data_IF_563240570518
#
_entry.id   IF_563240570518
#
_cell.length_a   1.000
_cell.length_b   1.000
_cell.length_c   1.000
_cell.angle_alpha   90.00
_cell.angle_beta   90.00
_cell.angle_gamma   90.00
#
_symmetry.space_group_name_H-M   'P 1'
#
loop_
_entity.id
_entity.type
_entity.pdbx_description
1 polymer ?
#
# COMPACT_ATOMS: atom_id res chain seq x y z
N UNK A 1 15.82 11.42 3.70
CA UNK A 1 16.30 10.34 4.68
C UNK A 1 15.27 9.14 4.18
N UNK A 2 13.87 9.39 3.44
CA UNK A 2 12.90 8.55 2.73
C UNK A 2 13.60 6.91 1.59
N UNK A 3 13.92 8.09 0.59
CA UNK A 3 14.27 7.42 0.05
C UNK A 3 15.64 6.42 0.13
N UNK A 4 16.89 6.60 1.28
CA UNK A 4 17.77 5.99 1.70
C UNK A 4 17.46 4.51 2.31
N UNK A 5 16.38 5.02 3.34
CA UNK A 5 16.24 3.82 4.10
C UNK A 5 15.25 2.66 3.23
N UNK A 6 14.36 3.08 1.90
CA UNK A 6 14.00 2.13 1.28
C UNK A 6 15.12 1.42 0.40
N UNK A 7 15.88 2.01 -0.16
CA UNK A 7 16.89 1.21 -1.14
C UNK A 7 17.91 0.79 -0.51
N UNK A 8 17.69 0.80 1.34
CA UNK A 8 18.51 0.18 2.15
C UNK A 8 18.20 -0.98 2.87
N UNK A 9 16.71 -1.08 2.51
CA UNK A 9 16.40 -2.38 2.98
C UNK A 9 15.79 -3.15 1.68
N UNK A 10 15.36 -2.45 0.74
CA UNK A 10 15.53 -3.57 -0.85
C UNK A 10 16.63 -4.07 -1.13
N UNK A 11 17.80 -3.47 -0.85
CA UNK A 11 18.94 -4.04 -1.21
C UNK A 11 19.47 -5.26 0.17
N UNK A 12 18.82 -4.98 0.84
CA UNK A 12 19.03 -6.41 2.05
C UNK A 12 18.11 -7.23 1.41
N UNK A 13 16.84 -7.08 1.07
CA UNK A 13 15.86 -7.77 0.40
C UNK A 13 16.04 -8.65 -0.55
N UNK A 14 16.89 -7.88 -1.31
CA UNK A 14 17.73 -9.06 -2.61
C UNK A 14 18.64 -10.00 -2.12
N UNK A 15 19.43 -9.68 -1.00
CA UNK A 15 20.73 -10.69 -0.89
C UNK A 15 19.72 -11.96 0.53
N UNK A 16 18.65 -11.82 0.94
CA UNK A 16 18.00 -12.91 1.49
C UNK A 16 17.35 -13.83 1.03
N UNK A 17 16.95 -13.21 -0.54
CA UNK A 17 15.99 -14.08 -1.57
C UNK A 17 17.56 -14.79 -2.27
N UNK A 18 18.63 -14.51 -2.32
CA UNK A 18 19.73 -15.22 -3.31
C UNK A 18 20.16 -16.41 -2.21
N UNK A 19 19.13 -17.67 -2.06
CA UNK A 19 19.86 -18.83 -2.07
C UNK A 19 19.11 -19.81 -3.28
N UNK A 20 19.97 -20.35 -4.10
CA UNK A 20 19.68 -20.97 -5.37
C UNK A 20 20.84 -22.08 -5.07
N UNK A 21 20.13 -23.54 -5.16
CA UNK A 21 20.69 -24.71 -5.15
C UNK A 21 22.06 -24.95 -5.61
N UNK A 22 23.15 -25.47 -4.75
CA UNK A 22 24.22 -26.38 -5.31
C UNK A 22 23.83 -27.72 -5.59
N UNK A 23 23.71 -27.81 -7.12
CA UNK A 23 23.26 -29.35 -8.11
C UNK A 23 24.97 -30.06 -7.61
N UNK A 24 25.24 -30.92 -7.77
CA UNK A 24 26.05 -31.33 -7.57
C UNK A 24 25.91 -32.79 -8.73
N UNK A 25 26.91 -32.85 -9.86
CA UNK A 25 26.85 -33.87 -10.44
C UNK A 25 28.85 -34.06 -10.53
N UNK A 26 29.41 -35.05 -10.48
CA UNK A 26 30.48 -35.27 -10.58
C UNK A 26 30.65 -35.73 -12.27
N UNK A 27 31.81 -35.63 -13.00
CA UNK A 27 32.91 -36.52 -13.46
C UNK A 27 33.66 -35.86 -14.58
N UNK A 28 34.92 -36.20 -14.92
CA UNK A 28 35.96 -35.63 -15.33
C UNK A 28 36.43 -35.68 -17.05
N UNK A 29 36.93 -34.84 -17.54
CA UNK A 29 38.41 -35.03 -18.25
C UNK A 29 39.01 -33.80 -18.96
N UNK A 30 39.80 -33.68 -18.65
CA UNK A 30 41.22 -33.30 -19.64
C UNK A 30 41.68 -32.60 -20.94
N UNK A 31 41.92 -31.40 -20.44
CA UNK A 31 42.74 -31.31 -21.52
C UNK A 31 43.73 -29.95 -21.15
N UNK A 32 45.21 -30.24 -21.65
CA UNK A 32 46.18 -29.18 -21.12
C UNK A 32 46.12 -28.32 -22.46
N UNK A 33 47.20 -27.01 -21.88
CA UNK A 33 47.67 -25.96 -22.48
C UNK A 33 47.45 -24.69 -21.45
N UNK A 34 48.61 -24.23 -20.95
CA UNK A 34 49.53 -23.39 -21.12
C UNK A 34 49.36 -21.98 -21.59
N UNK A 35 48.22 -21.53 -20.32
CA UNK A 35 48.58 -20.17 -20.60
C UNK A 35 48.70 -19.01 -19.29
N UNK A 36 50.10 -18.92 -19.10
CA UNK A 36 51.00 -18.10 -17.89
C UNK A 36 50.32 -16.58 -17.39
N UNK A 37 49.83 -16.84 -15.86
CA UNK A 37 50.31 -15.96 -14.94
C UNK A 37 49.68 -13.98 -15.79
N UNK A 38 48.78 -13.48 -15.25
CA UNK A 38 49.20 -12.30 -14.65
C UNK A 38 48.25 -12.20 -13.09
N UNK A 39 48.93 -12.00 -12.31
CA UNK A 39 48.63 -11.89 -10.59
C UNK A 39 47.37 -10.78 -10.89
N UNK A 40 46.46 -11.05 -10.01
CA UNK A 40 45.54 -10.38 -9.03
C UNK A 40 44.23 -11.01 -8.68
N UNK A 41 44.64 -11.93 -7.84
CA UNK A 41 43.78 -12.33 -6.51
C UNK A 41 43.53 -10.86 -5.18
N UNK A 42 42.26 -10.35 -6.58
CA UNK A 42 41.57 -9.28 -5.33
C UNK A 42 40.78 -10.22 -4.55
N UNK A 43 41.52 -10.36 -3.46
CA UNK A 43 40.84 -10.79 -2.42
C UNK A 43 39.84 -9.95 -2.50
N UNK A 44 38.54 -9.81 -2.63
CA UNK A 44 37.40 -8.78 -1.96
C UNK A 44 36.68 -10.31 -1.64
N UNK A 45 37.62 -10.12 0.07
CA UNK A 45 37.08 -10.31 1.45
C UNK A 45 35.46 -9.20 1.05
N UNK A 46 34.65 -10.56 0.95
CA UNK A 46 33.38 -10.22 0.87
C UNK A 46 32.66 -9.46 2.15
N UNK A 47 33.05 -8.33 2.15
CA UNK A 47 32.61 -7.67 3.36
C UNK A 47 31.27 -7.67 3.57
N UNK A 48 31.42 -8.28 4.80
CA UNK A 48 29.93 -8.83 5.43
C UNK A 48 29.46 -7.50 6.16
N UNK A 49 28.70 -6.98 4.74
CA UNK A 49 27.87 -5.82 5.55
C UNK A 49 27.10 -6.27 6.47
N UNK A 50 27.25 -6.25 7.41
CA UNK A 50 26.17 -6.59 8.73
C UNK A 50 25.14 -5.98 8.61
N UNK A 51 23.85 -6.68 8.73
CA UNK A 51 22.08 -6.22 8.67
C UNK A 51 22.36 -5.49 9.86
N UNK A 52 22.36 -4.41 9.97
CA UNK A 52 22.46 -3.73 11.38
C UNK A 52 20.96 -3.13 11.73
N UNK A 53 20.00 -2.76 10.66
CA UNK A 53 18.77 -2.56 10.93
C UNK A 53 18.04 -3.86 11.23
N UNK A 54 18.49 -5.15 10.99
CA UNK A 54 17.65 -6.30 11.55
C UNK A 54 18.56 -6.72 13.05
N UNK A 55 19.41 -5.70 13.45
CA UNK A 55 20.08 -5.56 14.94
C UNK A 55 19.08 -4.65 16.16
N UNK A 56 18.72 -3.52 15.43
CA UNK A 56 17.43 -2.79 15.94
C UNK A 56 16.64 -3.45 17.36
N UNK A 57 16.57 -3.07 18.36
CA UNK A 57 15.08 -3.20 19.16
C UNK A 57 13.61 -3.41 17.90
N UNK A 58 12.38 -3.81 18.58
CA UNK A 58 12.05 -3.60 17.97
C UNK A 58 10.67 -3.02 17.95
N UNK A 59 10.97 -1.66 19.08
CA UNK A 59 10.61 -0.47 19.40
C UNK A 59 10.88 0.63 17.79
N UNK A 60 12.37 0.33 17.91
CA UNK A 60 12.79 0.46 16.80
C UNK A 60 12.22 0.68 15.31
N UNK A 61 12.49 -0.68 15.17
CA UNK A 61 11.57 -1.04 13.74
C UNK A 61 10.31 -0.73 13.36
N UNK A 62 9.12 -1.09 14.70
CA UNK A 62 7.93 -0.51 14.55
C UNK A 62 7.97 0.59 14.42
N UNK A 63 8.89 1.53 14.42
CA UNK A 63 8.83 3.30 14.32
C UNK A 63 9.04 3.52 13.01
N UNK A 64 10.30 2.46 12.20
CA UNK A 64 10.53 2.95 10.93
C UNK A 64 9.30 2.58 10.26
N UNK A 65 8.78 1.39 10.59
CA UNK A 65 7.55 1.04 10.00
C UNK A 65 6.09 2.12 9.78
N UNK A 66 6.34 3.15 10.77
CA UNK A 66 5.03 3.96 10.70
C UNK A 66 5.76 5.11 10.15
N UNK A 67 6.88 4.27 9.67
CA UNK A 67 7.03 6.17 8.67
C UNK A 67 7.06 5.72 6.96
N UNK A 68 6.92 4.60 7.36
CA UNK A 68 6.74 3.46 5.48
C UNK A 68 5.31 4.04 5.16
N UNK A 69 5.47 3.96 3.79
CA UNK A 69 3.81 3.88 2.90
C UNK A 69 3.69 2.79 3.00
N UNK A 70 2.28 2.37 2.55
CA UNK A 70 1.71 1.02 2.60
C UNK A 70 2.39 0.08 1.62
N UNK A 71 2.42 0.73 0.77
CA UNK A 71 3.90 -0.54 -0.38
C UNK A 71 4.94 -0.65 -0.19
N UNK A 72 5.84 0.35 0.71
CA UNK A 72 7.27 -0.23 1.12
C UNK A 72 6.97 -0.80 1.82
N UNK A 73 5.88 -0.64 3.05
CA UNK A 73 5.62 -1.69 4.14
C UNK A 73 5.36 -2.55 3.80
N UNK A 74 4.44 -3.29 2.58
CA UNK A 74 4.17 -4.91 2.39
C UNK A 74 5.57 -5.28 1.67
N UNK A 75 6.66 -4.38 0.69
CA UNK A 75 8.21 -5.21 0.44
C UNK A 75 8.93 -5.38 2.05
N UNK A 76 8.69 -4.65 3.29
CA UNK A 76 9.45 -4.61 4.13
C UNK A 76 8.91 -6.27 4.88
N UNK A 77 7.48 -6.02 5.07
CA UNK A 77 6.78 -7.41 5.71
C UNK A 77 7.19 -8.55 4.82
N UNK A 78 7.82 -8.74 3.91
CA UNK A 78 8.30 -10.11 3.56
C UNK A 78 9.72 -10.63 3.63
N UNK A 79 10.59 -9.14 4.13
CA UNK A 79 12.20 -9.38 4.48
C UNK A 79 12.28 -10.56 5.50
N UNK A 80 11.35 -10.66 6.69
CA UNK A 80 11.26 -11.70 7.89
C UNK A 80 10.40 -11.68 8.53
N UNK A 81 10.29 -13.31 9.10
CA UNK A 81 9.20 -13.42 10.39
C UNK A 81 9.31 -11.82 11.29
N UNK A 82 10.46 -11.56 11.55
CA UNK A 82 10.35 -10.70 12.75
C UNK A 82 9.32 -9.30 12.19
N UNK A 83 9.86 -8.47 11.00
CA UNK A 83 9.42 -7.78 9.92
C UNK A 83 7.80 -7.93 9.73
N UNK A 84 6.86 -8.76 9.78
CA UNK A 84 5.92 -9.42 9.17
C UNK A 84 5.36 -9.75 10.81
N UNK A 85 5.71 -9.95 11.35
CA UNK A 85 5.20 -9.40 13.07
C UNK A 85 4.94 -8.48 13.45
N UNK A 86 5.62 -7.61 13.29
CA UNK A 86 6.05 -6.18 13.80
C UNK A 86 4.79 -5.27 12.93
N UNK A 87 4.75 -5.55 11.32
CA UNK A 87 3.74 -4.84 10.61
C UNK A 87 2.33 -5.25 11.31
N UNK A 88 2.08 -6.47 11.69
CA UNK A 88 0.47 -7.35 12.28
C UNK A 88 0.61 -6.11 12.92
N UNK A 89 0.72 -5.32 13.96
CA UNK A 89 1.09 -4.98 14.82
C UNK A 89 0.65 -3.27 14.58
N UNK A 90 0.83 -2.97 13.46
CA UNK A 90 0.05 -1.83 12.49
C UNK A 90 -1.57 -1.90 12.34
N UNK A 91 -2.61 -1.39 13.40
CA UNK A 91 -3.66 -1.13 12.85
C UNK A 91 -4.17 -0.27 11.95
N UNK A 92 -3.60 0.51 11.58
CA UNK A 92 -4.22 1.69 10.80
C UNK A 92 -3.75 1.69 9.00
N UNK A 93 -4.94 1.19 8.17
CA UNK A 93 -4.84 1.25 6.93
C UNK A 93 -5.03 2.65 6.33
N UNK A 94 -4.20 3.14 5.50
CA UNK A 94 -4.55 4.49 5.23
C UNK A 94 -3.66 4.48 3.65
N UNK A 95 -4.98 4.60 2.20
CA UNK A 95 -4.79 4.23 1.09
C UNK A 95 -5.50 5.48 0.82
N UNK A 96 -4.12 6.55 -0.31
CA UNK A 96 -3.94 7.69 -1.06
C UNK A 96 -3.20 7.64 -2.37
N UNK A 97 -3.21 8.66 -2.97
CA UNK A 97 -2.32 8.66 -3.77
C UNK A 97 -1.05 8.64 -3.58
N UNK A 98 -0.50 9.01 -2.75
CA UNK A 98 1.17 8.86 -1.93
C UNK A 98 1.71 7.52 -1.68
N UNK A 99 0.61 6.59 -0.66
CA UNK A 99 0.72 5.75 -0.09
C UNK A 99 0.31 4.56 -0.81
N UNK A 100 0.16 4.65 -1.94
CA UNK A 100 -0.27 3.45 -3.39
C UNK A 100 0.84 3.36 -4.08
N UNK A 101 1.34 4.76 -5.03
CA UNK A 101 2.22 4.98 -5.78
C UNK A 101 3.62 4.97 -5.33
N UNK A 102 3.81 5.53 -4.17
CA UNK A 102 5.19 5.74 -3.64
C UNK A 102 6.35 6.71 -3.77
N UNK A 103 5.21 7.60 -4.21
CA UNK A 103 5.91 8.56 -5.15
C UNK A 103 5.83 9.84 -4.21
N UNK A 104 6.82 11.03 -4.04
CA UNK A 104 6.31 12.33 -3.89
C UNK A 104 5.91 13.14 -5.17
N UNK A 105 5.35 14.07 -4.52
CA UNK A 105 4.71 14.97 -5.82
C UNK A 105 5.32 15.47 -7.16
N UNK A 106 6.61 15.26 -6.92
CA UNK A 106 7.64 15.36 -8.18
C UNK A 106 7.59 14.44 -9.40
N UNK A 107 7.64 12.85 -8.47
CA UNK A 107 7.50 11.91 -9.12
C UNK A 107 6.31 11.82 -9.80
N UNK A 108 4.81 11.73 -8.77
CA UNK A 108 3.84 11.68 -9.40
C UNK A 108 2.95 12.80 -11.09
N UNK A 109 4.13 13.87 -11.11
CA UNK A 109 3.94 14.42 -12.30
C UNK A 109 4.88 13.86 -13.12
N UNK A 110 5.53 13.72 -13.05
CA UNK A 110 6.95 12.69 -13.70
C UNK A 110 6.11 11.85 -14.67
N UNK A 111 5.32 11.23 -13.28
CA UNK A 111 4.69 9.59 -14.29
C UNK A 111 3.05 10.17 -14.74
N UNK A 112 2.67 11.61 -14.75
CA UNK A 112 1.59 11.91 -14.97
C UNK A 112 0.62 11.27 -14.61
N UNK A 113 0.55 10.43 -13.21
CA UNK A 113 -0.58 10.60 -12.11
C UNK A 113 -0.92 11.88 -11.69
N UNK A 114 0.13 12.73 -11.51
CA UNK A 114 -0.44 13.94 -11.01
C UNK A 114 -0.27 15.14 -12.65
N UNK A 115 -1.40 15.97 -12.60
CA UNK A 115 -1.11 17.21 -13.83
C UNK A 115 -1.87 18.74 -12.95
N UNK A 116 -0.97 20.02 -13.43
CA UNK A 116 -1.52 20.98 -13.36
C UNK A 116 -2.65 21.78 -13.95
N UNK A 117 -4.09 22.26 -13.57
CA UNK A 117 -4.92 22.20 -13.90
C UNK A 117 -4.96 24.20 -13.67
N UNK A 118 -5.22 25.10 -14.31
CA UNK A 118 -5.89 26.10 -14.32
C UNK A 118 -7.08 26.20 -13.14
N UNK A 119 -6.57 26.85 -11.87
CA UNK A 119 -7.44 27.43 -10.94
C UNK A 119 -8.92 27.95 -11.54
N UNK A 120 -9.94 27.34 -10.86
CA UNK A 120 -11.40 27.61 -11.44
C UNK A 120 -11.63 29.32 -10.85
N UNK A 121 -10.99 29.44 -10.12
CA UNK A 121 -11.03 30.70 -9.68
C UNK A 121 -9.99 31.82 -10.33
N UNK A 122 -8.98 31.65 -10.80
CA UNK A 122 -7.64 31.81 -11.19
C UNK A 122 -7.00 31.49 -12.34
N UNK A 123 -6.95 31.78 -13.38
CA UNK A 123 -6.33 31.44 -14.74
C UNK A 123 -5.33 31.98 -14.34
N UNK A 124 -4.43 32.26 -13.47
CA UNK A 124 -2.74 32.06 -13.68
C UNK A 124 -2.34 31.32 -12.05
N UNK A 125 -3.27 30.77 -11.55
CA UNK A 125 -2.89 29.93 -10.75
C UNK A 125 -3.05 28.22 -11.35
N UNK A 126 -2.38 27.49 -10.59
CA UNK A 126 -2.18 26.10 -11.19
C UNK A 126 -1.98 25.30 -9.68
N UNK A 127 -3.55 24.54 -10.10
CA UNK A 127 -4.41 23.37 -8.83
C UNK A 127 -3.65 22.10 -9.68
N UNK A 128 -3.04 21.32 -8.56
CA UNK A 128 -3.48 19.82 -8.95
C UNK A 128 -4.28 18.92 -8.95
N UNK A 129 -4.11 17.85 -10.08
CA UNK A 129 -5.32 17.19 -10.11
C UNK A 129 -4.83 15.65 -10.47
N UNK A 130 -5.62 14.53 -9.54
CA UNK A 130 -5.30 13.57 -10.45
C UNK A 130 -5.64 12.92 -11.65
N UNK A 131 -5.05 12.47 -12.27
CA UNK A 131 -5.64 11.82 -13.55
C UNK A 131 -5.72 10.18 -13.66
N UNK A 132 -7.60 10.36 -13.41
CA UNK A 132 -7.97 9.17 -12.95
C UNK A 132 -8.04 7.91 -13.75
N UNK A 133 -7.52 8.54 -15.44
CA UNK A 133 -7.48 7.60 -16.25
C UNK A 133 -6.16 6.55 -16.02
N UNK A 134 -5.30 6.78 -15.91
CA UNK A 134 -3.88 6.54 -15.62
C UNK A 134 -3.73 6.07 -14.30
N UNK A 135 -4.54 6.50 -13.12
CA UNK A 135 -4.51 6.25 -11.38
C UNK A 135 -5.43 5.04 -11.47
N UNK A 136 -6.61 5.01 -11.66
CA UNK A 136 -7.45 4.49 -11.31
C UNK A 136 -7.50 2.89 -11.19
N UNK A 137 -7.32 2.58 -12.02
CA UNK A 137 -7.37 1.08 -12.13
C UNK A 137 -5.94 0.41 -11.49
N UNK A 138 -5.38 0.94 -11.35
CA UNK A 138 -3.57 0.72 -10.21
C UNK A 138 -4.09 1.12 -9.33
N UNK A 139 -4.70 2.03 -8.73
CA UNK A 139 -5.17 2.20 -7.47
C UNK A 139 -5.96 0.90 -6.85
N UNK A 140 -6.85 0.63 -7.24
CA UNK A 140 -8.06 0.09 -7.16
C UNK A 140 -7.53 -1.85 -7.11
N UNK A 141 -6.50 -2.15 -8.30
CA UNK A 141 -5.88 -3.17 -8.16
C UNK A 141 -4.63 -3.47 -6.50
N UNK A 142 -4.41 -2.17 -6.53
CA UNK A 142 -3.43 -1.96 -5.25
C UNK A 142 -4.07 -2.71 -4.28
N UNK A 143 -5.22 -1.40 -3.31
CA UNK A 143 -5.75 -1.81 -1.97
C UNK A 143 -5.98 -3.30 -2.27
N UNK A 144 -6.71 -3.33 -3.83
CA UNK A 144 -7.68 -5.07 -3.92
C UNK A 144 -6.70 -6.05 -3.19
N UNK A 145 -5.50 -5.74 -4.05
CA UNK A 145 -4.41 -7.07 -3.76
C UNK A 145 -3.70 -7.11 -2.04
N UNK A 146 -3.96 -5.82 -1.83
CA UNK A 146 -3.01 -5.10 -0.06
C UNK A 146 -4.08 -5.55 0.69
N UNK A 147 -5.54 -6.02 0.63
CA UNK A 147 -6.43 -6.71 1.65
C UNK A 147 -6.34 -8.16 1.89
N UNK A 148 -6.48 -8.57 0.49
CA UNK A 148 -6.26 -10.23 0.10
C UNK A 148 -4.94 -10.45 0.67
N UNK A 149 -3.56 -9.74 0.74
CA UNK A 149 -2.40 -10.37 1.42
C UNK A 149 -2.11 -10.17 2.82
N UNK A 150 -2.28 -8.73 2.93
CA UNK A 150 -1.99 -8.54 4.70
C UNK A 150 -2.62 -9.16 5.78
N UNK A 151 -1.94 -9.95 6.08
CA UNK A 151 -2.08 -11.08 6.82
C UNK A 151 -2.35 -10.51 8.73
N UNK A 152 -3.46 -9.16 8.34
CA UNK A 152 -3.01 -8.26 9.49
C UNK A 152 -4.66 -8.83 10.01
N UNK A 153 -4.23 -8.91 11.36
CA UNK A 153 -5.66 -9.97 12.08
C UNK A 153 -6.01 -9.00 12.72
N UNK A 154 -5.93 -7.85 13.19
CA UNK A 154 -6.83 -6.41 13.73
C UNK A 154 -6.33 -5.54 13.09
N UNK A 155 -7.06 -4.91 12.46
CA UNK A 155 -7.47 -3.30 11.85
C UNK A 155 -8.07 -2.32 12.87
N UNK A 156 -7.58 -1.74 13.30
CA UNK A 156 -8.66 -0.84 13.92
C UNK A 156 -9.66 0.33 13.03
N UNK A 157 -8.55 0.94 12.64
CA UNK A 157 -9.04 2.01 10.93
C UNK A 157 -8.56 1.33 9.34
N UNK A 158 -9.81 2.38 8.72
CA UNK A 158 -9.45 1.97 7.64
C UNK A 158 -10.18 3.17 6.54
N UNK A 159 -9.13 3.63 6.23
CA UNK A 159 -9.07 5.34 5.04
C UNK A 159 -8.87 4.94 3.53
N UNK A 160 -9.85 5.56 3.14
CA UNK A 160 -9.33 5.48 1.31
C UNK A 160 -9.63 6.52 1.19
N UNK A 161 -8.87 7.62 0.35
CA UNK A 161 -8.87 8.91 0.02
C UNK A 161 -8.15 8.83 -1.43
N UNK A 162 -9.26 8.56 -2.27
CA UNK A 162 -9.21 8.59 -3.63
C UNK A 162 -10.59 8.56 -4.51
N UNK A 163 -10.35 9.79 -5.20
CA UNK A 163 -11.72 9.22 -6.26
C UNK A 163 -12.15 7.84 -6.84
N UNK A 164 -13.28 7.57 -6.39
CA UNK A 164 -14.21 6.08 -6.66
C UNK A 164 -15.32 6.35 -6.93
N UNK A 165 -15.69 5.66 -7.69
CA UNK A 165 -17.43 5.95 -7.69
C UNK A 165 -18.22 4.76 -8.05
N UNK A 166 -19.67 4.69 -8.98
CA UNK A 166 -20.51 3.24 -8.51
C UNK A 166 -19.46 3.03 -9.38
N UNK A 167 -18.61 3.01 -10.22
CA UNK A 167 -18.26 1.82 -11.47
C UNK A 167 -17.19 0.63 -10.73
N UNK A 168 -16.90 0.89 -9.35
CA UNK A 168 -16.28 0.27 -8.67
C UNK A 168 -16.47 -0.39 -7.62
N UNK A 169 -18.35 0.03 -7.76
CA UNK A 169 -19.14 -0.52 -6.58
C UNK A 169 -18.51 -2.28 -5.53
N UNK A 170 -19.26 -2.87 -6.99
CA UNK A 170 -18.97 -4.67 -5.93
C UNK A 170 -17.07 -4.91 -5.62
N UNK A 171 -15.99 -4.05 -5.86
CA UNK A 171 -14.68 -3.90 -5.61
C UNK A 171 -14.99 -3.14 -4.15
N UNK A 172 -15.34 -1.93 -3.85
CA UNK A 172 -15.29 -1.47 -2.41
C UNK A 172 -16.02 -1.97 -1.37
N UNK A 173 -17.41 -2.65 -1.85
CA UNK A 173 -18.43 -3.62 -1.01
C UNK A 173 -17.45 -4.47 -0.72
N UNK A 174 -16.67 -5.51 -1.15
CA UNK A 174 -15.95 -6.43 -0.81
C UNK A 174 -14.94 -6.07 -0.09
N UNK A 175 -14.47 -4.72 -0.04
CA UNK A 175 -13.35 -4.26 0.72
C UNK A 175 -13.68 -3.88 2.46
N UNK A 176 -15.16 -3.10 2.19
CA UNK A 176 -15.82 -3.05 3.30
C UNK A 176 -15.98 -4.16 4.43
N UNK A 177 -17.27 -5.30 3.15
CA UNK A 177 -17.11 -6.12 4.11
C UNK A 177 -15.92 -7.32 4.25
N UNK A 178 -14.80 -7.48 3.97
CA UNK A 178 -13.84 -8.09 4.38
C UNK A 178 -12.49 -7.64 6.22
N UNK A 179 -12.81 -5.79 5.76
CA UNK A 179 -12.27 -5.12 6.70
C UNK A 179 -13.68 -5.29 8.02
N UNK A 180 -14.51 -5.24 7.87
CA UNK A 180 -15.57 -5.37 8.69
C UNK A 180 -15.16 -6.99 9.46
N UNK A 181 -15.57 -7.74 8.79
CA UNK A 181 -14.74 -9.20 8.97
C UNK A 181 -13.85 -9.55 10.11
N UNK A 182 -12.76 -8.33 10.11
CA UNK A 182 -11.74 -8.52 10.69
C UNK A 182 -11.86 -7.56 11.88
N UNK A 183 -13.23 -6.97 12.33
CA UNK A 183 -13.59 -6.79 13.35
C UNK A 183 -12.86 -5.15 13.72
N UNK A 184 -13.13 -4.58 12.67
CA UNK A 184 -13.08 -3.04 12.30
C UNK A 184 -13.55 -2.02 13.18
N UNK A 185 -12.91 -1.12 13.88
CA UNK A 185 -13.26 0.10 14.63
C UNK A 185 -13.81 1.34 13.57
N UNK A 186 -13.45 1.94 12.69
CA UNK A 186 -13.21 3.07 11.89
C UNK A 186 -12.84 2.73 10.76
N UNK A 187 -13.89 3.39 9.63
CA UNK A 187 -14.00 3.47 8.45
C UNK A 187 -14.28 4.60 7.93
N UNK A 188 -13.31 5.27 6.97
CA UNK A 188 -13.34 6.52 6.78
C UNK A 188 -13.02 6.43 4.81
N UNK A 189 -14.54 6.56 4.28
CA UNK A 189 -14.08 6.54 2.72
C UNK A 189 -14.41 8.00 1.75
N UNK A 190 -13.09 8.48 1.75
CA UNK A 190 -12.87 9.83 1.66
C UNK A 190 -12.93 9.96 0.19
N UNK A 191 -13.76 9.87 -0.61
CA UNK A 191 -13.83 10.05 -2.04
C UNK A 191 -13.80 11.16 -3.12
N UNK A 192 -13.61 12.04 -2.60
CA UNK A 192 -13.11 13.41 -3.27
C UNK A 192 -11.37 13.23 -3.32
N UNK A 193 -10.48 12.43 -3.16
CA UNK A 193 -9.24 12.28 -3.61
C UNK A 193 -8.65 13.59 -3.04
N UNK A 194 -9.03 13.96 -1.63
CA UNK A 194 -8.52 15.69 -0.95
C UNK A 194 -6.90 15.44 -1.25
N UNK A 195 -6.40 16.00 -1.32
CA UNK A 195 -6.13 17.63 -1.83
C UNK A 195 -6.93 17.63 -3.09
N UNK A 196 -6.47 17.16 -4.20
CA UNK A 196 -6.18 17.27 -5.48
C UNK A 196 -7.53 17.43 -6.27
N UNK A 197 -8.31 17.57 -5.68
CA UNK A 197 -9.44 17.98 -6.10
C UNK A 197 -10.41 18.48 -7.40
N UNK A 198 -10.34 18.34 -8.60
CA UNK A 198 -11.66 18.59 -9.44
C UNK A 198 -11.79 17.16 -10.58
N UNK A 199 -12.94 16.50 -10.57
CA UNK A 199 -13.15 16.01 -11.95
C UNK A 199 -14.14 16.24 -12.66
N UNK A 200 -14.63 16.64 -13.60
CA UNK A 200 -15.05 17.44 -14.15
C UNK A 200 -16.55 16.15 -15.17
N UNK A 201 -16.18 15.05 -14.41
CA UNK A 201 -17.04 14.17 -15.11
C UNK A 201 -18.37 13.83 -14.27
N UNK A 202 -19.71 13.79 -14.79
CA UNK A 202 -20.64 13.30 -14.16
C UNK A 202 -20.98 12.34 -13.12
N UNK A 203 -20.95 12.51 -12.32
CA UNK A 203 -20.88 11.86 -10.58
C UNK A 203 -22.04 10.81 -10.37
N UNK A 204 -21.18 9.48 -10.85
CA UNK A 204 -22.14 8.38 -10.65
C UNK A 204 -21.60 7.85 -8.98
N UNK A 205 -22.00 8.59 -7.84
CA UNK A 205 -21.36 8.33 -6.88
C UNK A 205 -21.50 7.43 -6.45
N UNK A 206 -20.52 6.27 -5.38
CA UNK A 206 -20.79 4.76 -4.86
C UNK A 206 -21.80 4.71 -4.02
N UNK A 207 -22.68 4.07 -4.64
CA UNK A 207 -23.97 3.51 -3.61
C UNK A 207 -23.15 2.26 -2.58
N UNK A 208 -23.52 3.23 -1.14
CA UNK A 208 -23.59 2.35 0.16
C UNK A 208 -24.22 1.55 0.38
N UNK A 209 -24.10 0.52 0.57
CA UNK A 209 -25.16 -0.16 1.18
C UNK A 209 -25.30 -0.66 2.29
N UNK A 210 -26.30 -0.54 3.55
CA UNK A 210 -26.02 -0.66 4.60
C UNK A 210 -26.24 -2.17 4.75
N UNK A 211 -26.97 -2.99 4.28
CA UNK A 211 -26.43 -4.40 3.99
C UNK A 211 -25.34 -5.43 4.47
N UNK A 212 -24.30 -4.60 4.24
CA UNK A 212 -22.69 -4.97 4.15
C UNK A 212 -22.68 -4.79 5.35
N UNK A 213 -23.23 -4.06 6.88
CA UNK A 213 -23.22 -4.55 7.91
C UNK A 213 -24.21 -5.60 8.80
N UNK A 214 -25.00 -5.71 7.96
CA UNK A 214 -25.96 -7.10 8.75
C UNK A 214 -25.50 -8.39 8.04
N UNK A 215 -24.45 -8.31 7.20
CA UNK A 215 -23.81 -9.85 6.12
C UNK A 215 -22.33 -10.14 6.90
N UNK A 216 -22.00 -8.76 7.55
CA UNK A 216 -20.69 -9.23 7.99
C UNK A 216 -20.53 -9.10 9.64
N UNK A 217 -21.51 -8.63 10.04
CA UNK A 217 -21.19 -8.44 11.85
C UNK A 217 -20.60 -7.34 12.31
N UNK A 218 -21.09 -6.12 11.87
CA UNK A 218 -20.63 -4.81 12.06
C UNK A 218 -20.37 -4.39 13.71
N UNK A 219 -20.37 -5.29 14.75
CA UNK A 219 -20.41 -4.76 15.87
C UNK A 219 -19.60 -4.38 16.69
N UNK A 220 -18.53 -4.48 16.21
CA UNK A 220 -16.79 -3.90 16.42
C UNK A 220 -17.15 -2.19 16.06
N UNK A 221 -17.75 -1.31 15.11
CA UNK A 221 -17.67 -0.37 14.07
C UNK A 221 -17.80 0.85 15.41
N UNK A 222 -17.27 1.34 15.00
CA UNK A 222 -17.69 2.59 15.81
C UNK A 222 -17.50 4.13 15.55
N UNK A 223 -16.92 4.33 14.23
CA UNK A 223 -16.96 5.20 13.43
C UNK A 223 -17.43 4.70 11.97
N UNK A 224 -18.31 5.57 11.81
CA UNK A 224 -18.11 5.40 9.58
C UNK A 224 -18.01 7.19 9.35
N UNK A 225 -17.32 7.79 8.21
CA UNK A 225 -17.36 8.78 7.76
C UNK A 225 -17.52 8.27 6.10
N UNK A 226 -18.23 9.26 5.48
CA UNK A 226 -18.77 8.91 4.13
C UNK A 226 -18.61 10.40 3.23
N UNK A 227 -17.61 10.65 2.50
CA UNK A 227 -17.63 11.47 1.45
C UNK A 227 -17.57 11.07 -0.22
N UNK A 228 -18.78 11.61 -0.43
CA UNK A 228 -19.39 11.44 -1.87
C UNK A 228 -19.81 10.21 -2.76
N UNK A 229 -20.30 10.12 -1.34
CA UNK A 229 -21.00 8.61 -1.15
C UNK A 229 -22.98 8.93 -1.25
N UNK A 230 -23.45 8.14 -2.11
CA UNK A 230 -24.76 8.17 -1.69
C UNK A 230 -25.27 6.37 -0.61
N UNK A 231 -26.20 6.68 0.44
CA UNK A 231 -26.59 5.80 0.70
C UNK A 231 -27.61 4.78 0.48
N UNK A 232 -27.96 4.08 0.10
CA UNK A 232 -29.24 3.30 0.30
C UNK A 232 -29.29 2.60 1.38
N UNK A 233 -30.81 3.29 2.09
CA UNK A 233 -31.32 2.10 2.78
C UNK A 233 -32.00 1.22 2.72
N UNK A 234 -32.20 0.29 3.66
CA UNK A 234 -32.94 -0.78 3.07
C UNK A 234 -34.71 -0.61 3.65
N UNK A 235 -35.47 -0.57 2.77
CA UNK A 235 -37.14 0.22 2.96
C UNK A 235 -37.44 -1.00 4.46
N UNK A 236 -36.90 -1.45 4.95
CA UNK A 236 -37.40 -2.53 6.18
C UNK A 236 -36.36 -2.23 7.44
N UNK A 237 -35.34 -1.39 7.12
CA UNK A 237 -34.38 -1.05 8.76
C UNK A 237 -35.04 0.03 9.44
N UNK A 238 -35.37 -0.39 10.42
CA UNK A 238 -35.84 0.81 11.97
C UNK A 238 -34.52 1.27 12.23
N UNK A 239 -33.55 2.55 11.45
CA UNK A 239 -32.66 2.52 11.58
C UNK A 239 -32.51 3.56 13.32
N UNK A 240 -31.90 3.16 13.45
CA UNK A 240 -31.21 3.97 14.80
C UNK A 240 -29.91 4.54 15.19
N UNK A 241 -30.09 5.90 14.07
CA UNK A 241 -29.03 6.86 14.14
C UNK A 241 -27.91 6.20 14.80
N UNK A 242 -26.19 5.69 14.47
CA UNK A 242 -25.44 5.64 15.17
C UNK A 242 -25.45 7.57 16.20
N UNK A 243 -25.50 7.56 17.30
CA UNK A 243 -25.76 8.52 18.15
C UNK A 243 -24.60 9.42 17.76
N UNK A 244 -24.59 11.01 17.30
CA UNK A 244 -23.75 11.60 16.73
C UNK A 244 -22.95 12.10 18.05
#
# INVERSE_FOLDING_TARGET
FHSNITLILQRNAKRKGGRTMSDATSNPNVEDGMKSNLTTHINLKKVKMFDHISQLPDCILSYILTKLSMKDLLKTSILSKRWCNLWALRRDLYFDVFNVFENNEEELLQKGYLFDIPSAHCFIILERSINLELSLDEFVRWVDQFLKHSNATVIDSFLVNFYLNSQQQTTIDNWISLVIKRGIQRIDLLFKGSPYGRCDRPRKYYKFSFNLFLESNASTLKHLSLECCIISIPPNCNFIPFKI
#
